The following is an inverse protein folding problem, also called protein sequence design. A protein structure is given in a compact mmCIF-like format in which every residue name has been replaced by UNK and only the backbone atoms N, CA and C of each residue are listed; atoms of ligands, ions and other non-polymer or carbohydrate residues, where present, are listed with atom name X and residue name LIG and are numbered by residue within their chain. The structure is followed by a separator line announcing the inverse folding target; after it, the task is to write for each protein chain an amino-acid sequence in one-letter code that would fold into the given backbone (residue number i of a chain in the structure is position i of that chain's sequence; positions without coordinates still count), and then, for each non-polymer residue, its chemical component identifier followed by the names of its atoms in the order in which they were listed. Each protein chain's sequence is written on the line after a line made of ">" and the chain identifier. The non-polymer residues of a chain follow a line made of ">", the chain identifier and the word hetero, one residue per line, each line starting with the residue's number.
data_IF_900854447093
#
_entry.id   IF_900854447093
#
_cell.length_a   1.000
_cell.length_b   1.000
_cell.length_c   1.000
_cell.angle_alpha   90.00
_cell.angle_beta   90.00
_cell.angle_gamma   90.00
#
_symmetry.space_group_name_H-M   'P 1'
#
loop_
_entity.id
_entity.type
_entity.pdbx_description
1 polymer ?
#
# COMPACT_ATOMS: atom_id res chain seq x y z
N UNK A 1 8.55 8.97 -10.62
CA UNK A 1 8.86 7.62 -9.94
C UNK A 1 7.55 6.88 -11.09
N UNK A 2 7.71 5.98 -11.28
CA UNK A 2 6.56 4.85 -11.26
C UNK A 2 5.96 4.35 -10.27
N UNK A 3 4.84 4.74 -10.17
CA UNK A 3 3.61 4.47 -9.41
C UNK A 3 3.13 3.19 -9.93
N UNK A 4 3.51 2.23 -9.26
CA UNK A 4 3.09 0.95 -10.00
C UNK A 4 1.18 0.72 -9.55
N UNK A 5 0.68 1.49 -8.86
CA UNK A 5 -0.68 1.74 -8.63
C UNK A 5 -1.45 2.93 -8.73
N UNK A 6 -2.60 2.75 -9.09
CA UNK A 6 -3.46 4.22 -8.56
C UNK A 6 -4.48 4.22 -7.93
N UNK A 7 -4.85 4.69 -6.59
CA UNK A 7 -5.48 4.65 -5.60
C UNK A 7 -6.68 5.43 -5.81
N UNK A 8 -8.05 4.92 -6.00
CA UNK A 8 -9.10 5.97 -5.95
C UNK A 8 -10.50 5.46 -4.90
N UNK A 9 -10.80 6.38 -4.62
CA UNK A 9 -11.89 6.03 -3.86
C UNK A 9 -13.65 6.41 -4.27
N UNK A 10 -14.45 5.49 -4.12
CA UNK A 10 -15.99 5.12 -4.68
C UNK A 10 -16.77 4.49 -3.36
N UNK A 11 -17.96 5.11 -3.93
CA UNK A 11 -18.87 4.46 -3.10
C UNK A 11 -19.20 2.55 -2.41
N UNK A 12 -19.46 2.52 -1.51
CA UNK A 12 -19.39 0.86 -1.18
C UNK A 12 -20.82 0.19 -1.99
N UNK A 13 -21.82 1.14 -2.85
CA UNK A 13 -22.54 0.10 -3.47
C UNK A 13 -21.66 0.47 -5.19
N UNK A 14 -20.80 0.70 -5.47
CA UNK A 14 -19.98 0.63 -6.19
C UNK A 14 -19.66 -0.81 -7.54
N UNK A 15 -19.64 -0.95 -8.36
CA UNK A 15 -19.23 -2.36 -9.11
C UNK A 15 -17.96 -2.66 -8.49
N UNK A 16 -17.75 -4.01 -8.26
CA UNK A 16 -16.40 -4.76 -8.30
C UNK A 16 -15.83 -4.50 -9.86
N UNK A 17 -14.82 -4.83 -9.90
CA UNK A 17 -13.61 -4.41 -11.14
C UNK A 17 -12.27 -5.78 -10.68
N UNK A 18 -11.94 -6.61 -11.29
CA UNK A 18 -10.73 -6.85 -11.35
C UNK A 18 -10.97 -8.27 -9.83
N UNK A 19 -9.62 -7.71 -8.95
CA UNK A 19 -9.80 -8.19 -7.78
C UNK A 19 -10.60 -8.02 -6.74
N UNK A 20 -11.65 -8.99 -6.60
CA UNK A 20 -12.41 -8.46 -5.08
C UNK A 20 -12.33 -8.35 -3.89
N UNK A 21 -11.36 -7.38 -3.20
CA UNK A 21 -11.12 -7.51 -1.30
C UNK A 21 -12.23 -7.06 -0.61
N UNK A 22 -12.40 -8.00 0.49
CA UNK A 22 -13.52 -7.89 1.74
C UNK A 22 -12.64 -8.50 2.61
N UNK A 23 -13.96 -7.55 3.74
CA UNK A 23 -12.84 -7.82 5.16
C UNK A 23 -14.15 -8.89 5.98
N UNK A 24 -13.36 -9.78 6.62
CA UNK A 24 -14.51 -10.78 7.46
C UNK A 24 -13.68 -11.15 8.96
N UNK A 25 -14.75 -10.92 9.96
CA UNK A 25 -14.15 -11.46 11.64
C UNK A 25 -14.02 -12.70 11.73
N UNK A 26 -13.57 -13.31 13.23
CA UNK A 26 -13.26 -14.61 13.31
C UNK A 26 -14.21 -15.28 13.43
N UNK A 27 -15.65 -15.10 13.20
CA UNK A 27 -16.54 -15.81 12.81
C UNK A 27 -16.96 -15.85 11.12
N UNK A 28 -16.16 -15.59 10.65
CA UNK A 28 -16.32 -15.35 9.17
C UNK A 28 -17.57 -14.55 8.32
N UNK A 29 -17.93 -13.31 9.87
CA UNK A 29 -18.88 -12.10 9.23
C UNK A 29 -18.51 -11.14 8.71
N UNK A 30 -19.40 -10.84 7.58
CA UNK A 30 -19.00 -9.88 6.50
C UNK A 30 -19.85 -8.60 6.66
N UNK A 31 -19.39 -7.49 6.54
CA UNK A 31 -20.16 -6.19 6.39
C UNK A 31 -21.71 -6.95 5.24
N UNK A 32 -22.56 -5.45 5.64
CA UNK A 32 -24.27 -5.62 4.82
C UNK A 32 -23.68 -5.43 3.37
N UNK A 33 -22.83 -4.33 3.35
CA UNK A 33 -22.48 -4.44 1.52
C UNK A 33 -21.61 -4.62 0.89
N UNK A 34 -21.05 -5.37 1.52
CA UNK A 34 -20.19 -6.83 1.03
C UNK A 34 -20.86 -8.03 0.86
N UNK A 35 -21.98 -8.43 1.55
CA UNK A 35 -22.82 -9.42 1.55
C UNK A 35 -23.32 -9.52 0.49
N UNK A 36 -23.92 -8.02 0.17
CA UNK A 36 -25.08 -7.93 -1.17
C UNK A 36 -24.26 -8.20 -2.16
N UNK A 37 -23.23 -7.31 -2.29
CA UNK A 37 -21.99 -7.35 -3.12
C UNK A 37 -21.57 -9.15 -3.75
N UNK A 38 -21.57 -9.68 -2.58
CA UNK A 38 -21.17 -11.11 -2.77
C UNK A 38 -22.47 -12.10 -3.21
N UNK A 39 -23.51 -11.57 -2.64
CA UNK A 39 -24.60 -12.30 -2.89
C UNK A 39 -24.65 -14.23 -2.56
N UNK A 40 -24.81 -14.74 -3.24
CA UNK A 40 -24.64 -16.23 -3.19
C UNK A 40 -23.63 -16.79 -2.65
N UNK A 41 -22.56 -16.43 -2.82
CA UNK A 41 -20.81 -16.08 -3.00
C UNK A 41 -20.05 -16.36 -1.39
N UNK A 42 -21.31 -15.89 -0.43
CA UNK A 42 -20.82 -16.02 0.90
C UNK A 42 -20.75 -17.23 1.20
N UNK A 43 -21.69 -18.46 0.72
CA UNK A 43 -21.68 -19.73 0.95
C UNK A 43 -19.96 -20.32 0.65
N UNK A 44 -19.88 -20.23 -0.95
CA UNK A 44 -18.94 -20.44 -1.26
C UNK A 44 -17.61 -19.87 -0.43
N UNK A 45 -17.58 -18.69 -0.02
CA UNK A 45 -16.71 -17.99 1.11
C UNK A 45 -16.36 -18.84 2.27
N UNK A 46 -17.60 -19.58 3.19
CA UNK A 46 -17.42 -20.53 4.13
C UNK A 46 -17.20 -21.76 3.75
N UNK A 47 -17.71 -22.31 2.73
CA UNK A 47 -17.01 -23.82 2.34
C UNK A 47 -15.18 -23.45 2.19
N UNK A 48 -14.65 -22.57 1.19
CA UNK A 48 -13.37 -22.29 1.27
C UNK A 48 -12.61 -22.41 2.09
N UNK A 49 -13.54 -21.28 3.60
CA UNK A 49 -12.89 -21.03 4.72
C UNK A 49 -12.55 -22.71 5.47
N UNK A 50 -13.34 -23.55 5.38
CA UNK A 50 -13.06 -24.47 5.97
C UNK A 50 -12.07 -25.36 5.59
N UNK A 51 -12.22 -25.64 4.35
CA UNK A 51 -11.30 -25.96 2.89
C UNK A 51 -10.42 -25.76 3.45
N UNK A 52 -9.71 -24.29 3.49
CA UNK A 52 -8.61 -24.03 4.07
C UNK A 52 -8.16 -23.83 5.72
N UNK A 53 -8.64 -23.82 6.28
CA UNK A 53 -9.03 -23.96 7.65
C UNK A 53 -8.31 -22.46 7.86
N UNK A 54 -9.17 -21.34 7.19
CA UNK A 54 -9.50 -20.29 7.63
C UNK A 54 -10.25 -20.03 8.77
N UNK A 55 -9.69 -19.14 9.53
CA UNK A 55 -10.39 -18.40 10.60
C UNK A 55 -10.66 -17.22 11.24
N UNK A 56 -10.51 -16.06 9.93
CA UNK A 56 -10.56 -14.40 10.18
C UNK A 56 -9.79 -14.33 10.92
N UNK A 57 -8.48 -14.76 11.49
CA UNK A 57 -7.52 -14.11 12.37
C UNK A 57 -6.80 -13.11 11.67
N UNK A 58 -7.20 -11.84 12.44
CA UNK A 58 -6.55 -10.59 11.79
C UNK A 58 -5.11 -10.27 11.10
N UNK A 59 -5.54 -10.13 9.57
CA UNK A 59 -4.68 -10.26 9.00
C UNK A 59 -3.97 -11.37 7.92
N UNK A 60 -5.00 -12.81 8.76
CA UNK A 60 -5.03 -13.80 7.49
C UNK A 60 -5.91 -14.16 6.15
N UNK A 61 -5.50 -14.41 5.20
CA UNK A 61 -6.04 -13.96 4.01
C UNK A 61 -5.96 -15.51 3.34
N UNK A 62 -7.58 -15.63 2.91
CA UNK A 62 -8.20 -16.96 1.72
C UNK A 62 -8.84 -16.37 0.44
N UNK A 63 -7.67 -16.63 -0.32
CA UNK A 63 -7.95 -16.47 -1.66
C UNK A 63 -8.76 -17.59 -2.93
N UNK A 64 -9.31 -16.64 -3.55
CA UNK A 64 -10.55 -17.76 -4.25
C UNK A 64 -10.50 -17.26 -5.43
N UNK A 65 -9.95 -18.29 -6.17
CA UNK A 65 -9.98 -17.52 -7.66
C UNK A 65 -11.15 -18.03 -8.23
N UNK A 66 -11.92 -17.63 -9.57
CA UNK A 66 -12.52 -17.51 -10.12
C UNK A 66 -14.29 -17.77 -9.82
N UNK A 67 -14.32 -17.11 -8.66
CA UNK A 67 -15.36 -17.18 -7.66
C UNK A 67 -16.96 -17.52 -8.71
N UNK A 68 -17.44 -18.38 -8.47
CA UNK A 68 -19.00 -18.17 -9.09
C UNK A 68 -19.98 -17.44 -7.99
N UNK A 69 -20.50 -16.57 -8.76
CA UNK A 69 -21.52 -16.01 -8.47
C UNK A 69 -21.52 -14.31 -7.85
N UNK A 70 -19.78 -14.23 -8.29
CA UNK A 70 -19.29 -13.00 -7.94
C UNK A 70 -18.56 -12.31 -9.37
N UNK A 71 -19.05 -10.94 -9.81
CA UNK A 71 -18.37 -9.99 -11.17
C UNK A 71 -16.62 -9.58 -11.00
N UNK A 72 -16.24 -11.10 -10.16
CA UNK A 72 -14.70 -10.55 -10.30
C UNK A 72 -13.57 -12.24 -10.29
N UNK A 73 -12.73 -11.87 -10.90
CA UNK A 73 -11.62 -13.27 -11.11
C UNK A 73 -11.23 -13.72 -10.12
N UNK A 74 -11.34 -12.85 -8.97
CA UNK A 74 -10.70 -13.20 -7.90
C UNK A 74 -11.29 -12.89 -6.54
N UNK A 75 -11.51 -13.75 -5.65
CA UNK A 75 -12.24 -13.04 -4.22
C UNK A 75 -10.82 -12.81 -3.17
N UNK A 76 -10.37 -11.86 -2.34
CA UNK A 76 -9.66 -12.07 -1.34
C UNK A 76 -10.13 -11.76 -0.49
N UNK A 77 -10.17 -12.49 0.51
CA UNK A 77 -11.06 -12.52 2.50
C UNK A 77 -10.10 -12.23 3.31
N UNK A 78 -10.12 -11.19 3.64
CA UNK A 78 -9.10 -10.40 4.55
C UNK A 78 -9.85 -10.86 6.10
N UNK A 79 -8.88 -11.66 6.81
CA UNK A 79 -9.30 -11.80 8.51
C UNK A 79 -9.27 -10.45 9.12
N UNK A 80 -10.04 -9.89 9.77
CA UNK A 80 -10.00 -8.87 10.43
C UNK A 80 -9.87 -9.37 11.81
N UNK A 81 -10.36 -10.39 12.32
CA UNK A 81 -10.39 -10.42 13.84
C UNK A 81 -11.13 -10.09 14.38
N UNK A 82 -10.90 -10.08 15.28
CA UNK A 82 -12.37 -8.87 16.48
C UNK A 82 -11.86 -7.41 16.26
N UNK A 83 -13.04 -6.67 15.62
CA UNK A 83 -12.75 -5.46 15.03
C UNK A 83 -12.44 -4.55 15.82
N UNK A 84 -13.10 -4.43 17.53
CA UNK A 84 -12.85 -3.86 18.43
C UNK A 84 -11.41 -3.56 19.13
N UNK A 85 -10.46 -4.97 18.26
CA UNK A 85 -8.98 -4.53 18.46
C UNK A 85 -8.12 -4.38 17.58
N UNK A 86 -8.89 -3.21 16.21
CA UNK A 86 -7.67 -3.35 15.56
C UNK A 86 -7.31 -1.99 15.17
N UNK A 87 -6.16 -1.54 15.44
CA UNK A 87 -5.17 -1.00 15.29
C UNK A 87 -4.99 -0.35 13.95
N UNK A 88 -4.37 1.02 13.99
CA UNK A 88 -4.21 1.48 12.56
C UNK A 88 -2.94 0.83 11.63
N UNK A 89 -2.12 -0.10 12.69
CA UNK A 89 -1.21 -0.63 11.86
C UNK A 89 -1.75 -2.23 11.21
N UNK A 90 -2.69 -2.51 11.59
CA UNK A 90 -3.57 -3.61 11.25
C UNK A 90 -3.94 -3.14 10.04
N UNK A 91 -4.56 -2.14 10.12
CA UNK A 91 -5.50 -1.93 8.03
C UNK A 91 -4.05 -1.43 7.63
N UNK A 92 -3.19 -1.11 7.99
CA UNK A 92 -1.76 -0.78 7.26
C UNK A 92 -1.47 -1.92 6.25
N UNK A 93 -1.78 -2.89 7.15
CA UNK A 93 -1.04 -4.27 6.83
C UNK A 93 -2.16 -5.00 6.30
N UNK A 94 -3.40 -4.95 6.55
CA UNK A 94 -4.75 -5.13 5.07
C UNK A 94 -4.62 -4.41 3.77
N UNK A 95 -3.73 -4.02 3.37
CA UNK A 95 -3.63 -2.85 2.64
C UNK A 95 -2.40 -3.26 2.26
N UNK A 96 -1.59 -4.06 2.46
CA UNK A 96 -0.27 -4.53 2.68
C UNK A 96 -0.39 -6.04 1.95
N UNK A 97 -0.81 -7.12 2.43
CA UNK A 97 -1.71 -8.18 2.09
C UNK A 97 -2.30 -8.01 1.01
N UNK A 98 -3.37 -7.27 0.43
CA UNK A 98 -4.33 -7.28 -0.60
C UNK A 98 -3.17 -6.57 -1.68
N UNK A 99 -2.26 -5.83 -1.80
CA UNK A 99 -1.11 -5.01 -2.81
C UNK A 99 -0.02 -6.50 -3.12
N UNK A 100 -0.15 -7.18 -2.14
CA UNK A 100 1.06 -8.56 -2.07
C UNK A 100 0.11 -10.10 -3.05
N UNK A 101 -1.08 -9.55 -3.19
CA UNK A 101 -2.18 -10.76 -3.99
C UNK A 101 -2.39 -10.21 -5.31
N UNK A 102 -1.83 -9.07 -5.59
CA UNK A 102 -1.91 -8.12 -7.37
C UNK A 102 -1.04 -8.85 -7.53
N UNK A 103 -1.39 -10.02 -8.54
CA UNK A 103 -0.88 -10.91 -9.50
C UNK A 103 0.24 -9.96 -10.61
N UNK A 104 0.98 -9.89 -11.32
CA UNK A 104 1.65 -9.28 -12.69
C UNK A 104 0.81 -9.02 -13.80
N UNK A 105 0.42 -8.32 -14.28
CA UNK A 105 -0.75 -7.84 -14.95
C UNK A 105 -2.10 -7.50 -14.80
N UNK A 106 -2.50 -7.80 -13.59
CA UNK A 106 -3.60 -7.76 -12.63
C UNK A 106 -3.75 -5.51 -12.93
N UNK A 107 -5.29 -5.42 -13.77
CA UNK A 107 -5.26 -4.23 -14.24
C UNK A 107 -6.15 -3.40 -13.25
N UNK A 108 -6.83 -4.20 -12.45
CA UNK A 108 -7.93 -3.24 -11.43
C UNK A 108 -8.00 -4.35 -10.48
N UNK A 109 -8.45 -3.68 -8.90
CA UNK A 109 -8.66 -4.58 -7.78
C UNK A 109 -9.45 -3.35 -6.90
N UNK A 110 -10.67 -3.82 -6.47
CA UNK A 110 -11.42 -3.31 -5.80
C UNK A 110 -11.64 -3.74 -4.20
N UNK A 111 -11.21 -2.87 -3.61
CA UNK A 111 -11.53 -3.26 -2.02
C UNK A 111 -12.65 -2.73 -1.45
N UNK A 112 -13.52 -3.15 -0.77
CA UNK A 112 -14.67 -3.21 0.08
C UNK A 112 -14.18 -2.94 1.37
N UNK A 113 -13.64 -1.28 1.81
CA UNK A 113 -13.53 -1.06 3.16
C UNK A 113 -14.77 -1.00 3.73
N UNK A 114 -15.36 -2.33 4.18
CA UNK A 114 -16.48 -2.03 5.64
C UNK A 114 -15.80 -3.78 6.12
N UNK A 115 -16.19 -3.34 7.78
CA UNK A 115 -16.23 -4.91 8.71
C UNK A 115 -17.63 -5.13 8.66
N UNK A 116 -17.96 -6.06 9.54
CA UNK A 116 -19.14 -6.42 10.22
C UNK A 116 -19.93 -5.55 10.71
N UNK A 117 -19.40 -4.47 11.53
CA UNK A 117 -19.74 -3.84 12.25
C UNK A 117 -20.74 -2.17 11.44
N UNK A 118 -19.85 -2.42 10.14
CA UNK A 118 -20.51 -1.46 9.14
C UNK A 118 -19.04 -0.88 8.33
N UNK A 119 -18.96 0.49 7.42
CA UNK A 119 -18.78 0.78 6.86
C UNK A 119 -17.22 1.21 7.74
N UNK A 120 -16.10 1.25 7.30
CA UNK A 120 -14.79 1.81 7.63
C UNK A 120 -14.78 3.29 7.94
N UNK A 121 -13.99 4.09 8.88
CA UNK A 121 -13.88 5.76 8.41
C UNK A 121 -13.06 5.74 7.66
N UNK A 122 -12.96 7.13 7.33
CA UNK A 122 -12.19 7.97 6.28
C UNK A 122 -10.80 7.75 6.92
N UNK A 123 -10.44 7.28 7.86
CA UNK A 123 -8.74 7.25 8.37
C UNK A 123 -9.04 5.88 8.24
N UNK A 124 -9.76 4.95 8.57
CA UNK A 124 -9.26 3.69 8.92
C UNK A 124 -8.55 2.95 6.87
N UNK A 125 -9.97 3.70 6.01
CA UNK A 125 -9.56 3.02 4.54
C UNK A 125 -8.69 4.07 4.18
N UNK A 126 -7.94 5.05 4.89
CA UNK A 126 -7.14 5.53 4.30
C UNK A 126 -5.47 5.21 4.47
N UNK A 127 -5.52 4.52 5.86
CA UNK A 127 -4.56 3.57 6.21
C UNK A 127 -4.49 2.16 5.31
N UNK A 128 -5.45 1.39 4.85
CA UNK A 128 -5.36 0.61 4.02
C UNK A 128 -4.69 1.30 2.78
N UNK A 129 -5.42 2.14 2.30
CA UNK A 129 -4.74 2.82 1.12
C UNK A 129 -3.00 3.11 1.07
N UNK A 130 -2.85 3.87 2.13
CA UNK A 130 -1.41 3.89 2.42
C UNK A 130 -0.32 2.91 2.36
N UNK A 131 -0.98 1.51 3.36
CA UNK A 131 -0.36 0.14 2.73
C UNK A 131 -0.63 -0.64 1.93
N UNK A 132 -1.69 -0.22 0.97
CA UNK A 132 -1.04 -0.45 -0.76
C UNK A 132 -0.35 -0.24 -1.32
N UNK A 133 -0.06 1.39 -0.81
CA UNK A 133 0.94 2.22 -1.72
C UNK A 133 2.39 1.55 -1.33
N UNK A 134 2.59 1.59 -0.09
CA UNK A 134 3.50 1.22 0.36
C UNK A 134 4.19 -0.17 0.13
N UNK A 135 3.37 -0.93 -0.12
CA UNK A 135 4.00 -2.80 -0.63
C UNK A 135 3.67 -2.41 -2.00
N UNK A 136 2.98 -1.75 -2.83
CA UNK A 136 3.29 -1.65 -4.27
C UNK A 136 4.86 -1.29 -4.30
N UNK A 137 5.46 -0.48 -3.80
CA UNK A 137 7.00 -0.14 -3.95
C UNK A 137 7.85 -1.02 -4.75
N UNK A 138 8.42 -0.34 -5.61
CA UNK A 138 9.77 -1.46 -6.23
C UNK A 138 10.55 -0.32 -6.72
N UNK A 139 12.13 -1.27 -6.11
CA UNK A 139 13.19 -0.22 -6.86
C UNK A 139 13.92 -1.43 -7.89
N UNK A 140 13.74 -1.10 -9.43
CA UNK A 140 13.90 -1.55 -10.23
C UNK A 140 14.73 -0.94 -11.12
N UNK A 141 15.01 0.38 -11.19
CA UNK A 141 15.57 1.47 -11.59
C UNK A 141 16.80 1.00 -12.65
N UNK A 142 17.58 0.09 -12.15
CA UNK A 142 18.90 -0.46 -12.16
C UNK A 142 18.54 -1.97 -12.83
N UNK A 143 17.62 -2.51 -13.15
CA UNK A 143 17.57 -3.57 -13.40
C UNK A 143 17.09 -3.75 -14.84
N UNK A 144 17.99 -4.85 -15.68
CA UNK A 144 18.88 -4.57 -17.07
C UNK A 144 17.98 -5.68 -17.76
N UNK A 145 17.76 -6.72 -16.52
CA UNK A 145 17.05 -7.83 -17.51
C UNK A 145 15.64 -8.04 -16.50
N UNK A 146 14.19 -7.80 -17.18
CA UNK A 146 12.75 -8.46 -16.40
C UNK A 146 13.05 -9.93 -16.72
N UNK A 147 12.43 -10.63 -15.49
CA UNK A 147 11.98 -12.14 -15.71
C UNK A 147 10.62 -11.73 -16.46
N UNK A 148 10.22 -12.84 -17.51
CA UNK A 148 9.52 -13.47 -17.94
C UNK A 148 8.10 -13.21 -17.18
N UNK A 149 7.03 -11.83 -17.69
CA UNK A 149 6.04 -11.78 -16.96
C UNK A 149 6.25 -10.44 -16.53
N UNK A 150 7.01 -10.03 -16.13
CA UNK A 150 7.56 -8.41 -15.48
C UNK A 150 7.80 -7.40 -16.59
N UNK A 151 7.06 -7.71 -18.20
CA UNK A 151 7.19 -6.97 -19.62
C UNK A 151 6.11 -6.28 -19.10
N UNK A 152 6.45 -4.78 -18.61
CA UNK A 152 5.44 -3.46 -19.12
C UNK A 152 4.45 -3.70 -18.55
N UNK A 153 4.36 -3.76 -17.08
CA UNK A 153 3.18 -3.86 -15.92
C UNK A 153 2.45 -2.50 -16.45
N UNK A 154 1.21 -2.39 -16.51
CA UNK A 154 0.52 -1.42 -16.55
C UNK A 154 -0.19 -1.14 -15.27
N UNK A 155 0.25 -0.32 -14.86
CA UNK A 155 -0.53 0.51 -13.76
C UNK A 155 -2.01 0.49 -13.00
N UNK A 156 -1.56 -0.73 -11.97
CA UNK A 156 -2.98 -1.12 -11.39
C UNK A 156 -3.76 -0.15 -10.91
N UNK A 157 -5.29 0.19 -11.94
CA UNK A 157 -6.01 0.75 -10.33
C UNK A 157 -6.71 0.02 -9.64
N UNK A 158 -6.99 1.01 -8.77
CA UNK A 158 -7.52 -0.11 -7.08
C UNK A 158 -8.35 1.23 -7.15
N UNK A 159 -9.72 0.92 -6.76
CA UNK A 159 -10.78 1.30 -6.12
C UNK A 159 -11.07 0.73 -4.58
N UNK A 160 -10.96 1.68 -3.26
CA UNK A 160 -11.79 1.36 -2.01
C UNK A 160 -12.91 1.83 -2.57
N UNK A 161 -13.57 1.22 -1.97
CA UNK A 161 -15.18 1.17 -1.83
C UNK A 161 -15.36 1.45 -0.27
N UNK A 162 -15.93 2.95 -0.28
CA UNK A 162 -15.71 3.49 1.25
C UNK A 162 -17.17 4.33 1.53
N UNK A 163 -17.73 4.31 2.73
CA UNK A 163 -18.64 5.10 3.08
C UNK A 163 -18.90 6.94 2.73
N UNK A 164 -18.08 7.62 2.56
CA UNK A 164 -17.91 8.84 2.38
C UNK A 164 -16.61 8.75 1.40
N UNK A 165 -16.47 8.44 -0.13
CA UNK A 165 -15.57 8.92 -1.50
C UNK A 165 -14.99 10.38 -0.81
N UNK A 166 -15.33 10.98 -0.65
CA UNK A 166 -14.67 12.35 -0.79
C UNK A 166 -14.28 13.05 0.41
N UNK A 167 -14.75 12.45 1.74
CA UNK A 167 -14.10 12.64 2.98
C UNK A 167 -13.15 11.86 2.98
N UNK A 168 -12.66 10.39 2.56
CA UNK A 168 -11.71 9.66 2.56
C UNK A 168 -10.70 9.99 1.50
N UNK A 169 -11.06 10.30 0.00
CA UNK A 169 -9.94 11.15 -0.89
C UNK A 169 -9.34 12.44 -0.40
N UNK A 170 -10.54 13.14 1.21
CA UNK A 170 -9.43 14.26 1.38
C UNK A 170 -8.89 14.03 2.33
N UNK A 171 -8.68 13.00 2.96
CA UNK A 171 -8.03 12.82 4.23
C UNK A 171 -6.86 12.03 3.51
N UNK A 172 -6.70 11.04 2.62
CA UNK A 172 -5.93 10.82 1.65
C UNK A 172 -4.52 11.64 1.25
N UNK A 173 -5.73 12.66 0.72
CA UNK A 173 -3.86 13.69 0.33
C UNK A 173 -2.80 13.69 1.48
N UNK A 174 -3.34 14.02 2.59
CA UNK A 174 -2.68 14.41 3.73
C UNK A 174 -1.61 12.78 3.94
N UNK A 175 -2.28 12.01 3.82
CA UNK A 175 -1.48 10.92 4.15
C UNK A 175 -0.63 10.12 3.40
N UNK A 176 -1.14 10.56 1.87
CA UNK A 176 -0.16 10.46 0.42
C UNK A 176 1.17 10.85 0.64
N UNK A 177 0.68 12.49 1.04
CA UNK A 177 2.44 13.02 1.30
C UNK A 177 3.34 12.46 2.48
N UNK A 178 3.10 11.63 3.53
CA UNK A 178 3.62 10.99 4.03
C UNK A 178 4.16 9.29 3.32
N UNK A 179 3.11 8.99 2.49
CA UNK A 179 3.77 7.78 1.83
C UNK A 179 5.20 7.85 0.99
N UNK A 180 4.47 9.23 -0.04
CA UNK A 180 5.56 9.54 -0.73
C UNK A 180 6.90 10.23 0.19
N UNK A 181 6.81 10.52 1.26
CA UNK A 181 8.19 10.71 1.78
C UNK A 181 8.85 8.92 2.63
N UNK A 182 7.89 8.01 2.89
CA UNK A 182 8.35 7.25 2.97
C UNK A 182 9.01 6.31 1.66
N UNK A 183 8.11 6.58 0.53
CA UNK A 183 8.98 5.95 -0.43
C UNK A 183 10.23 6.77 -0.78
N UNK A 184 10.80 7.96 -0.75
CA UNK A 184 11.60 8.79 -1.32
C UNK A 184 12.99 8.56 0.12
N UNK A 185 12.83 8.35 0.98
CA UNK A 185 13.44 7.43 1.91
C UNK A 185 13.96 6.04 1.41
N UNK A 186 12.76 5.12 1.01
CA UNK A 186 13.29 3.68 0.44
C UNK A 186 14.44 3.97 -0.93
N UNK A 187 13.76 4.76 -1.33
CA UNK A 187 14.63 5.08 -2.98
C UNK A 187 16.06 5.47 -2.29
N UNK A 188 16.56 6.30 -1.40
CA UNK A 188 17.43 6.91 -1.15
C UNK A 188 18.84 5.96 -0.85
N UNK A 189 17.94 4.74 0.19
CA UNK A 189 18.40 3.45 0.82
C UNK A 189 18.65 2.81 -0.27
N UNK A 190 18.44 2.57 -1.56
CA UNK A 190 18.16 1.66 -2.16
C UNK A 190 18.97 2.03 -3.22
N UNK A 191 19.48 3.25 -3.33
CA UNK A 191 20.44 3.72 -4.73
C UNK A 191 21.96 3.07 -4.11
N UNK A 192 22.68 3.08 -5.39
CA UNK A 192 24.43 2.46 -5.13
C UNK A 192 25.05 3.70 -4.69
N UNK A 193 25.94 3.30 -3.77
CA UNK A 193 27.16 4.44 -3.62
C UNK A 193 27.80 5.46 -4.47
N UNK A 194 27.87 4.45 -5.77
CA UNK A 194 28.39 5.42 -6.83
C UNK A 194 27.47 6.74 -7.47
N UNK A 195 25.77 6.02 -6.91
CA UNK A 195 25.14 7.34 -7.42
C UNK A 195 24.62 8.12 -6.49
N UNK A 196 24.50 7.55 -4.99
CA UNK A 196 24.34 8.64 -3.96
C UNK A 196 25.40 8.29 -3.12
N UNK A 197 26.14 9.88 -3.38
CA UNK A 197 27.11 10.09 -2.56
C UNK A 197 26.88 11.42 -1.67
N UNK A 198 27.75 11.39 -1.01
CA UNK A 198 27.48 12.67 -0.04
C UNK A 198 27.17 13.87 0.04
N UNK A 199 27.57 14.35 -1.96
CA UNK A 199 27.01 15.65 -2.33
C UNK A 199 26.08 15.23 -2.69
N UNK A 200 25.95 14.64 -4.02
CA UNK A 200 24.36 13.90 -4.38
C UNK A 200 23.34 14.09 -3.28
N UNK A 201 23.46 13.07 -2.21
CA UNK A 201 22.95 13.25 -1.01
C UNK A 201 22.08 15.13 -0.64
N UNK A 202 23.10 16.26 -0.68
CA UNK A 202 22.93 17.40 -0.30
C UNK A 202 22.21 17.81 -1.58
N UNK A 203 22.36 17.57 -2.51
CA UNK A 203 21.73 18.08 -3.59
C UNK A 203 20.19 17.74 -3.93
N UNK A 204 19.92 16.33 -3.56
CA UNK A 204 18.46 16.11 -3.63
C UNK A 204 17.82 16.31 -2.36
N UNK A 205 18.48 16.59 -1.22
CA UNK A 205 18.04 17.05 0.10
C UNK A 205 17.77 18.66 -0.16
N UNK A 206 18.36 19.37 -0.81
CA UNK A 206 18.28 20.90 -1.39
C UNK A 206 16.78 20.86 -2.32
N UNK A 207 16.17 20.31 -3.15
CA UNK A 207 15.35 20.18 -3.63
C UNK A 207 13.70 20.53 -2.71
N UNK A 208 13.94 19.71 -1.29
CA UNK A 208 12.69 20.16 -0.45
C UNK A 208 12.52 21.87 -0.30
N UNK A 209 13.69 22.18 -1.07
CA UNK A 209 13.60 24.16 -0.46
C UNK A 209 12.17 24.06 -1.73
N UNK A 210 11.71 23.81 -2.74
CA UNK A 210 10.87 23.53 -3.32
C UNK A 210 9.10 23.71 -2.98
N UNK A 211 9.38 22.71 -1.59
CA UNK A 211 8.06 22.37 -0.78
C UNK A 211 8.49 23.48 0.61
N UNK A 212 8.86 24.58 0.31
CA UNK A 212 9.08 25.46 1.68
C UNK A 212 9.99 25.57 2.72
N UNK A 213 10.65 23.79 2.53
CA UNK A 213 11.45 23.37 3.62
C UNK A 213 12.90 24.34 3.56
N UNK A 214 13.55 25.17 4.79
CA UNK A 214 14.26 25.37 4.69
C UNK A 214 15.62 24.53 4.93
N UNK A 215 16.34 24.72 4.08
CA UNK A 215 18.04 23.06 3.78
C UNK A 215 18.96 24.10 3.75
N UNK A 216 19.65 23.90 5.27
CA UNK A 216 21.43 24.50 4.69
C UNK A 216 22.44 23.06 4.80
N UNK A 217 23.00 23.65 4.03
CA UNK A 217 24.09 22.73 3.38
C UNK A 217 25.21 23.16 4.13
N UNK A 218 26.06 22.19 4.75
CA UNK A 218 27.59 22.43 5.01
C UNK A 218 28.42 21.76 4.37
N UNK A 219 29.30 22.74 4.31
CA UNK A 219 31.14 22.21 3.43
C UNK A 219 31.59 21.68 4.83
N UNK A 220 32.82 21.31 4.40
CA UNK A 220 33.73 20.41 4.81
C UNK A 220 34.43 21.30 6.08
N UNK A 221 34.37 23.03 5.93
CA UNK A 221 35.26 23.64 6.83
C UNK A 221 33.81 24.18 7.69
N UNK A 222 33.05 24.43 7.19
CA UNK A 222 31.41 24.56 8.16
C UNK A 222 31.56 23.20 9.12
N UNK A 223 31.65 22.51 8.82
CA UNK A 223 31.51 21.02 9.42
C UNK A 223 32.39 20.51 10.30
N UNK A 224 34.03 21.37 10.03
CA UNK A 224 34.84 21.30 11.13
C UNK A 224 34.80 22.04 11.89
N UNK A 225 34.40 23.75 11.69
CA UNK A 225 34.48 24.33 12.83
C UNK A 225 33.39 24.55 13.96
N UNK A 226 32.36 23.51 13.61
CA UNK A 226 31.11 22.92 14.26
C UNK A 226 31.79 21.24 14.81
N UNK A 227 32.95 21.24 15.13
CA UNK A 227 33.26 19.86 15.86
C UNK A 227 32.66 18.56 15.14
N UNK A 228 32.27 18.58 14.06
CA UNK A 228 31.21 17.44 13.89
C UNK A 228 32.44 16.24 12.87
N UNK A 229 33.07 15.82 13.72
CA UNK A 229 34.05 14.67 13.45
C UNK A 229 34.15 13.59 12.97
N UNK A 230 32.78 13.03 13.79
CA UNK A 230 32.24 11.87 13.54
C UNK A 230 31.87 11.77 11.94
N UNK A 231 30.85 12.96 11.37
CA UNK A 231 30.60 12.85 9.85
C UNK A 231 31.83 13.21 8.98
N UNK A 232 32.70 14.01 9.42
CA UNK A 232 34.16 14.20 8.77
C UNK A 232 35.00 12.97 8.61
N UNK A 233 34.56 12.04 9.08
CA UNK A 233 35.33 10.50 9.44
C UNK A 233 34.90 9.41 8.37
N UNK A 234 33.70 9.77 8.01
CA UNK A 234 32.94 9.10 7.39
C UNK A 234 33.81 9.21 5.51
N UNK A 235 34.21 7.40 5.76
CA UNK A 235 34.85 6.97 4.17
C UNK A 235 34.20 6.90 3.18
N UNK A 236 33.85 7.89 2.99
CA UNK A 236 32.64 7.65 1.21
C UNK A 236 33.03 8.57 0.24
N UNK A 237 33.98 9.60 1.07
CA UNK A 237 34.85 10.88 -0.21
C UNK A 237 35.98 10.58 -1.04
N UNK A 238 36.40 9.23 -0.90
CA UNK A 238 37.57 9.67 -1.19
C UNK A 238 38.71 8.80 -2.08
N UNK A 239 37.02 8.11 -3.09
CA UNK A 239 37.20 7.37 -4.25
C UNK A 239 36.68 7.72 -5.67
N UNK A 240 36.46 9.33 -5.74
CA UNK A 240 36.31 9.21 -7.45
C UNK A 240 37.64 9.62 -8.20
#
# INVERSE_FOLDING_TARGET
>A
MSDAIKVGFVPLSSAARGILVVFCDDSLKVGPATAKALGGAVELVKRAAAAAAFKGKTGAALDILAPEGVKANRLLVIGAGKAAGLKANDLLKFGGVAAGKLAAGAAAMTVMAELPSGAMTSEQAVAIASGLRLRAYKFDRYKTRKKDGEEGGSRADISLAVGDANAAKKAFTAAGHVVDGVIIARDLVNEPPNVLFPEEFARRASQLRKLGVKVEVLDVKAMDKLGMGALLGEIGRAHV
#
